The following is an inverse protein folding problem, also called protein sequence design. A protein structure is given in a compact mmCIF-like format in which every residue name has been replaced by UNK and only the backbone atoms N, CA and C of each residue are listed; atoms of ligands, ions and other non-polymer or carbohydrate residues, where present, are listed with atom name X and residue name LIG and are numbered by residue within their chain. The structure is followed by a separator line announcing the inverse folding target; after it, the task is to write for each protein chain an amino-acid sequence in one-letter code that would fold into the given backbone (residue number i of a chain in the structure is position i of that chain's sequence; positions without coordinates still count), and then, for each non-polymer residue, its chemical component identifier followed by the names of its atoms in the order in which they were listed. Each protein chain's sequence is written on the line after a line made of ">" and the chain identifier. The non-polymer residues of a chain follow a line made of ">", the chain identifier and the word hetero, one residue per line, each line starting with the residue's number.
data_IF_466572932885
#
_entry.id   IF_466572932885
#
_cell.length_a   1.000
_cell.length_b   1.000
_cell.length_c   1.000
_cell.angle_alpha   90.00
_cell.angle_beta   90.00
_cell.angle_gamma   90.00
#
_symmetry.space_group_name_H-M   'P 1'
#
loop_
_entity.id
_entity.type
_entity.pdbx_description
1 polymer ?
#
# COMPACT_ATOMS: atom_id res chain seq x y z
N UNK A 1 14.55 1.20 -18.91
CA UNK A 1 13.81 1.92 -17.80
C UNK A 1 12.49 1.11 -17.18
N UNK A 2 11.92 -0.06 -16.13
CA UNK A 2 11.38 -0.44 -15.85
C UNK A 2 11.37 0.22 -14.63
N UNK A 3 9.23 -0.33 -14.43
CA UNK A 3 8.75 0.50 -13.36
C UNK A 3 8.37 -0.67 -12.29
N UNK A 4 8.58 -0.77 -11.29
CA UNK A 4 8.43 -1.60 -10.05
C UNK A 4 7.61 -1.00 -8.88
N UNK A 5 6.99 -1.57 -8.28
CA UNK A 5 5.67 -1.25 -7.35
C UNK A 5 6.17 -2.67 -6.07
N UNK A 6 6.86 -1.64 -5.07
CA UNK A 6 7.20 -2.73 -3.84
C UNK A 6 6.51 -1.93 -2.17
N UNK A 7 5.00 -3.28 -2.05
CA UNK A 7 4.63 -2.90 -1.39
C UNK A 7 4.57 -4.00 -0.15
N UNK A 8 3.99 -3.27 1.16
CA UNK A 8 3.13 -4.53 2.17
C UNK A 8 2.09 -5.20 1.44
N UNK A 9 2.19 -6.57 1.83
CA UNK A 9 0.99 -7.36 1.29
C UNK A 9 -0.19 -7.64 1.74
N UNK A 10 -0.11 -6.14 3.19
CA UNK A 10 -1.01 -6.35 4.17
C UNK A 10 -2.26 -5.21 3.33
N UNK A 11 -3.41 -5.20 3.93
CA UNK A 11 -4.11 -3.95 4.09
C UNK A 11 -3.76 -2.75 3.02
N UNK A 12 -3.15 -2.23 4.34
CA UNK A 12 -2.75 -1.10 3.75
C UNK A 12 -1.65 -0.54 2.77
N UNK A 13 -0.62 -1.47 2.60
CA UNK A 13 0.00 -1.79 1.47
C UNK A 13 -0.43 -2.09 0.14
N UNK A 14 -1.52 -2.97 0.25
CA UNK A 14 -2.46 -2.88 -1.16
C UNK A 14 -3.60 -1.76 -1.06
N UNK A 15 -3.94 -1.16 -0.49
CA UNK A 15 -5.27 0.23 -0.58
C UNK A 15 -4.07 1.12 -0.64
N UNK A 16 -2.68 1.58 -0.60
CA UNK A 16 -1.95 2.69 -0.94
C UNK A 16 -1.42 2.54 -2.17
N UNK A 17 -1.35 1.76 -2.59
CA UNK A 17 -0.91 1.16 -4.09
C UNK A 17 -2.10 1.52 -4.89
N UNK A 18 -3.25 0.96 -4.97
CA UNK A 18 -4.53 1.37 -5.80
C UNK A 18 -4.61 2.66 -6.03
N UNK A 19 -4.84 2.92 -4.32
CA UNK A 19 -4.82 4.47 -4.69
C UNK A 19 -4.20 5.48 -5.86
N UNK A 20 -2.27 4.56 -5.77
CA UNK A 20 -1.92 5.63 -6.57
C UNK A 20 -1.69 4.81 -7.94
N UNK A 21 -2.15 4.13 -8.23
CA UNK A 21 -2.55 3.29 -9.34
C UNK A 21 -3.90 3.52 -10.43
N UNK A 22 -4.88 4.12 -9.73
CA UNK A 22 -6.25 4.24 -10.26
C UNK A 22 -5.86 5.73 -10.25
N UNK A 23 -4.95 6.63 -9.95
CA UNK A 23 -4.81 8.02 -10.21
C UNK A 23 -3.40 8.43 -11.01
N UNK A 24 -2.60 7.46 -10.69
CA UNK A 24 -1.71 7.25 -12.12
C UNK A 24 -1.38 5.66 -12.85
N UNK A 25 -2.33 5.34 -13.59
CA UNK A 25 -2.18 4.21 -14.16
C UNK A 25 -1.08 3.93 -14.65
N UNK A 26 -0.28 2.65 -14.27
CA UNK A 26 1.27 2.12 -14.72
C UNK A 26 0.92 0.50 -15.19
N UNK A 27 1.69 0.30 -15.39
CA UNK A 27 2.12 -1.49 -15.20
C UNK A 27 3.25 -1.71 -14.65
N UNK A 28 3.30 -1.66 -13.31
CA UNK A 28 4.75 -2.43 -13.30
C UNK A 28 5.01 -3.53 -12.63
N UNK A 29 6.46 -3.68 -12.18
CA UNK A 29 6.49 -5.42 -11.66
C UNK A 29 6.28 -5.18 -10.28
N UNK A 30 4.93 -6.17 -10.18
CA UNK A 30 4.98 -5.97 -8.38
C UNK A 30 5.52 -7.01 -7.71
N UNK A 31 6.24 -6.07 -6.16
CA UNK A 31 7.15 -6.82 -5.51
C UNK A 31 6.51 -6.55 -4.53
N UNK A 32 5.96 -7.84 -3.74
CA UNK A 32 5.42 -8.06 -2.44
C UNK A 32 5.68 -9.35 -2.07
N UNK A 33 5.04 -9.57 -0.20
CA UNK A 33 5.18 -10.97 0.17
C UNK A 33 4.09 -10.43 1.10
N UNK A 34 4.41 -11.57 2.44
CA UNK A 34 3.96 -11.70 4.08
C UNK A 34 3.82 -10.64 4.72
N UNK A 35 3.22 -9.90 5.04
CA UNK A 35 3.00 -8.54 5.73
C UNK A 35 4.29 -9.00 6.78
N UNK A 36 4.98 -9.55 7.13
CA UNK A 36 6.00 -9.45 8.10
C UNK A 36 7.53 -9.43 7.19
N UNK A 37 7.17 -9.60 5.59
CA UNK A 37 8.91 -9.67 4.61
C UNK A 37 8.44 -7.92 4.34
N UNK A 38 9.25 -7.32 4.70
CA UNK A 38 9.02 -5.64 4.58
C UNK A 38 10.45 -5.04 3.81
N UNK A 39 11.59 -5.82 3.49
CA UNK A 39 12.87 -5.81 2.68
C UNK A 39 12.72 -5.85 1.54
N UNK A 40 11.89 -5.31 0.75
CA UNK A 40 11.70 -5.61 -0.31
C UNK A 40 12.77 -5.33 -1.57
N UNK A 41 13.16 -4.19 -1.25
CA UNK A 41 14.66 -3.93 -2.38
C UNK A 41 15.48 -4.69 -2.50
N UNK A 42 15.63 -5.69 -2.00
CA UNK A 42 16.58 -7.05 -2.14
C UNK A 42 16.10 -7.83 -3.48
N UNK A 43 14.74 -7.62 -4.26
CA UNK A 43 14.32 -8.50 -5.16
C UNK A 43 14.58 -7.51 -6.47
N UNK A 44 14.93 -6.73 -6.21
CA UNK A 44 15.08 -5.52 -7.54
C UNK A 44 16.73 -5.19 -7.93
N UNK A 45 17.14 -5.09 -8.93
CA UNK A 45 18.21 -4.36 -9.61
C UNK A 45 18.19 -3.42 -10.41
N UNK A 46 18.01 -2.36 -9.55
CA UNK A 46 18.19 -0.54 -9.89
C UNK A 46 18.51 -0.39 -10.97
N UNK A 47 18.37 0.27 -12.11
CA UNK A 47 19.05 0.91 -13.30
C UNK A 47 19.07 2.29 -13.33
N UNK A 48 19.48 2.78 -13.90
CA UNK A 48 19.71 3.96 -14.13
C UNK A 48 18.16 4.54 -14.96
N UNK A 49 17.16 5.52 -15.03
CA UNK A 49 16.13 5.66 -15.22
C UNK A 49 14.83 4.90 -14.90
N UNK A 50 15.08 3.86 -13.61
CA UNK A 50 13.80 3.12 -13.10
C UNK A 50 13.23 4.25 -12.38
N UNK A 51 11.83 3.78 -12.37
CA UNK A 51 10.76 4.07 -11.58
C UNK A 51 10.54 3.17 -10.32
N UNK A 52 10.87 3.72 -9.55
CA UNK A 52 10.57 2.51 -8.30
C UNK A 52 9.49 3.54 -7.53
N UNK A 53 8.24 2.33 -6.82
CA UNK A 53 7.51 3.08 -5.48
C UNK A 53 7.42 2.22 -4.28
N UNK A 54 8.02 2.49 -3.42
CA UNK A 54 7.59 2.00 -2.28
C UNK A 54 6.97 2.19 -1.48
N UNK A 55 6.13 1.36 -0.61
CA UNK A 55 5.14 1.65 0.07
C UNK A 55 4.68 0.42 1.37
N UNK A 56 4.19 0.93 2.56
CA UNK A 56 4.30 0.51 3.56
C UNK A 56 4.92 -0.20 4.03
N UNK A 57 6.73 0.06 3.66
CA UNK A 57 7.53 -0.63 3.96
C UNK A 57 9.03 0.03 4.70
N UNK A 58 9.21 -0.13 6.00
CA UNK A 58 10.23 0.58 6.40
C UNK A 58 11.42 1.26 5.99
N UNK A 59 11.45 2.09 5.52
CA UNK A 59 13.17 3.27 5.13
C UNK A 59 14.15 2.64 5.50
N UNK A 60 14.03 2.41 7.05
CA UNK A 60 15.07 1.99 7.76
C UNK A 60 15.66 0.41 7.25
N UNK A 61 14.38 -0.34 6.86
CA UNK A 61 15.07 -1.48 6.52
C UNK A 61 15.41 -1.87 5.54
N UNK A 62 15.09 -0.66 4.28
CA UNK A 62 15.21 -1.23 2.94
C UNK A 62 16.39 0.09 2.76
N UNK A 63 17.32 0.71 3.49
CA UNK A 63 17.98 1.82 3.72
C UNK A 63 19.11 1.72 2.33
N UNK A 64 20.03 0.92 2.49
CA UNK A 64 20.97 0.02 1.77
C UNK A 64 20.08 0.13 0.23
N UNK A 65 19.18 -0.59 -0.05
CA UNK A 65 18.35 -0.51 -1.13
C UNK A 65 17.84 0.40 -2.06
N UNK A 66 17.43 1.06 -0.90
CA UNK A 66 17.30 2.67 -1.17
C UNK A 66 18.20 3.59 -2.33
N UNK A 67 19.53 3.59 -1.08
CA UNK A 67 20.58 4.38 -1.60
C UNK A 67 21.20 3.93 -2.91
N UNK A 68 21.91 2.69 -2.64
CA UNK A 68 21.32 1.99 -4.25
C UNK A 68 20.95 2.28 -5.44
N UNK A 69 19.17 2.21 -5.14
CA UNK A 69 18.83 2.74 -6.01
C UNK A 69 19.09 4.39 -6.63
N UNK A 70 19.16 5.27 -5.89
CA UNK A 70 19.19 6.08 -6.19
C UNK A 70 20.61 6.50 -6.98
N UNK A 71 21.90 5.94 -6.12
CA UNK A 71 23.06 5.58 -6.57
C UNK A 71 23.37 4.99 -8.55
N UNK A 72 21.87 4.42 -8.76
CA UNK A 72 22.29 3.76 -9.87
C UNK A 72 20.90 4.79 -10.68
N UNK A 73 21.01 5.90 -10.06
CA UNK A 73 19.90 7.09 -10.91
C UNK A 73 18.74 6.68 -11.28
N UNK A 74 17.83 6.12 -10.61
CA UNK A 74 16.63 5.70 -10.47
C UNK A 74 15.70 6.75 -9.90
N UNK A 75 14.66 6.89 -10.32
CA UNK A 75 13.56 7.80 -9.75
C UNK A 75 12.89 6.68 -8.71
N UNK A 76 13.00 7.09 -7.28
CA UNK A 76 11.93 6.77 -5.93
C UNK A 76 11.12 7.31 -5.67
N UNK A 77 9.79 6.87 -5.48
CA UNK A 77 8.57 7.52 -4.48
C UNK A 77 8.50 6.07 -3.40
N UNK A 78 8.41 7.44 -1.98
CA UNK A 78 8.34 6.15 -0.90
C UNK A 78 7.40 6.95 -0.17
N UNK A 79 6.42 6.05 0.50
CA UNK A 79 5.36 6.36 1.16
C UNK A 79 5.53 5.74 2.34
N UNK A 80 5.28 5.88 3.53
CA UNK A 80 5.73 5.14 4.52
C UNK A 80 5.46 5.81 6.21
N UNK A 81 4.91 4.93 7.28
CA UNK A 81 4.47 5.52 8.38
C UNK A 81 5.71 4.85 9.47
N UNK A 82 6.42 4.00 9.38
CA UNK A 82 6.93 3.31 9.89
C UNK A 82 8.56 3.86 10.63
N UNK A 83 8.81 3.88 11.53
CA UNK A 83 10.11 4.09 11.98
C UNK A 83 11.21 4.61 10.35
N UNK A 84 11.86 5.64 9.99
CA UNK A 84 12.70 5.19 8.88
C UNK A 84 14.13 5.69 9.19
N UNK A 85 14.69 5.65 10.36
CA UNK A 85 16.10 6.22 10.40
C UNK A 85 16.50 7.77 10.28
N UNK A 86 17.77 7.79 9.73
CA UNK A 86 18.18 8.84 9.18
C UNK A 86 17.96 9.71 7.98
N UNK A 87 17.56 10.64 7.48
CA UNK A 87 17.26 10.81 6.20
C UNK A 87 18.54 10.77 5.36
N UNK A 88 17.13 9.96 3.95
CA UNK A 88 18.34 9.65 2.81
C UNK A 88 18.22 11.18 2.10
N UNK A 89 19.00 12.28 1.60
CA UNK A 89 18.38 13.41 0.57
C UNK A 89 19.14 12.87 -0.93
N UNK A 90 18.12 13.02 -1.31
CA UNK A 90 18.37 13.12 -2.57
C UNK A 90 17.80 13.48 -3.62
N UNK A 91 17.91 14.57 -5.25
CA UNK A 91 16.86 15.02 -5.90
C UNK A 91 15.79 14.08 -6.69
N UNK A 92 16.28 12.84 -6.82
CA UNK A 92 15.70 11.33 -7.23
C UNK A 92 14.69 10.41 -6.12
N UNK A 93 14.71 11.19 -4.97
CA UNK A 93 13.86 10.56 -3.57
C UNK A 93 12.77 11.87 -3.45
N UNK A 94 11.38 11.34 -3.71
CA UNK A 94 10.02 11.89 -3.60
C UNK A 94 9.90 11.37 -2.38
N UNK A 95 10.21 11.86 -0.85
CA UNK A 95 9.49 10.99 0.26
C UNK A 95 8.71 11.48 0.84
N UNK A 96 7.78 10.76 1.70
CA UNK A 96 6.51 10.61 2.59
C UNK A 96 6.50 9.96 4.10
N UNK A 97 7.34 10.42 4.82
CA UNK A 97 7.34 9.93 6.11
C UNK A 97 6.58 10.60 7.30
N UNK A 98 5.59 10.18 8.10
CA UNK A 98 4.83 10.52 8.85
C UNK A 98 4.66 9.17 9.54
N UNK A 99 5.38 9.54 10.67
CA UNK A 99 5.42 8.88 11.63
C UNK A 99 4.40 8.62 12.91
N UNK A 100 3.21 9.48 12.86
CA UNK A 100 2.08 9.96 13.66
C UNK A 100 0.92 8.68 14.05
N UNK A 101 1.16 8.35 15.29
CA UNK A 101 0.06 6.94 15.68
C UNK A 101 -1.31 6.70 14.95
N UNK A 102 -1.36 7.82 14.63
CA UNK A 102 -3.12 8.42 13.77
C UNK A 102 -2.87 8.09 12.37
N UNK A 103 -1.96 7.75 11.67
CA UNK A 103 -1.57 7.50 10.11
C UNK A 103 -1.19 6.54 9.45
N UNK A 104 -1.23 6.05 8.63
CA UNK A 104 -1.19 4.80 7.76
C UNK A 104 -0.81 5.22 6.47
N UNK A 105 0.39 4.45 5.76
CA UNK A 105 1.00 4.44 4.04
C UNK A 105 -0.82 5.13 3.62
N UNK A 106 -1.66 4.52 3.49
CA UNK A 106 -2.78 4.12 2.94
C UNK A 106 -3.52 5.88 3.09
N UNK A 107 -3.53 6.70 4.39
CA UNK A 107 -4.24 7.91 5.02
C UNK A 107 -2.60 8.94 4.28
N UNK A 108 -1.62 8.77 4.10
CA UNK A 108 -0.93 8.90 3.50
C UNK A 108 -0.94 9.65 1.85
N UNK A 109 -1.10 8.47 1.13
CA UNK A 109 -1.37 8.39 -0.06
C UNK A 109 -2.51 9.12 -0.37
N UNK A 110 -3.53 9.22 0.32
CA UNK A 110 -5.18 9.57 0.28
C UNK A 110 -4.79 10.81 0.18
N UNK A 111 -4.42 11.76 1.46
CA UNK A 111 -4.34 12.64 1.07
C UNK A 111 -3.25 13.39 0.34
N UNK A 112 -2.17 12.99 -0.16
CA UNK A 112 -1.49 13.35 -1.26
C UNK A 112 -2.33 13.69 -2.54
N UNK A 113 -3.29 13.03 -3.31
CA UNK A 113 -4.24 12.51 -3.79
C UNK A 113 -5.61 13.44 -3.90
N UNK A 114 -5.63 14.00 -2.34
CA UNK A 114 -6.80 15.04 -2.37
C UNK A 114 -7.65 14.32 -1.97
N UNK A 115 -8.01 13.01 -1.60
CA UNK A 115 -8.75 12.14 -0.92
C UNK A 115 -10.23 11.73 -2.35
N UNK A 116 -9.62 11.67 -3.47
CA UNK A 116 -10.49 11.25 -4.57
C UNK A 116 -10.64 9.76 -4.52
N UNK A 117 -10.18 8.76 -3.54
CA UNK A 117 -10.05 7.54 -3.77
C UNK A 117 -10.15 6.65 -2.16
N UNK A 118 -10.86 8.30 -1.45
CA UNK A 118 -11.11 8.08 0.31
C UNK A 118 -11.61 6.59 0.48
N UNK A 119 -12.72 5.85 -0.06
CA UNK A 119 -13.10 4.51 -0.03
C UNK A 119 -12.08 3.14 -0.02
N UNK A 120 -10.88 3.58 -0.12
CA UNK A 120 -9.60 2.78 -0.65
C UNK A 120 -8.29 3.28 0.84
N UNK A 121 -8.61 4.43 1.11
CA UNK A 121 -7.94 4.87 2.19
C UNK A 121 -8.33 4.37 3.60
N UNK A 122 -10.04 4.71 3.45
CA UNK A 122 -10.60 3.84 4.69
C UNK A 122 -10.33 2.19 4.63
N UNK A 123 -10.49 1.18 3.89
CA UNK A 123 -10.14 0.66 3.69
C UNK A 123 -8.24 -0.06 4.39
N UNK A 124 -7.75 0.61 3.88
CA UNK A 124 -6.09 0.58 4.81
C UNK A 124 -6.63 0.83 6.04
N UNK A 125 -6.68 2.32 6.33
CA UNK A 125 -7.37 2.76 7.64
C UNK A 125 -7.60 1.52 8.87
N UNK A 126 -8.92 1.10 8.18
CA UNK A 126 -9.50 -0.46 9.04
C UNK A 126 -8.82 -1.41 9.41
N UNK A 127 -8.05 -2.01 8.04
CA UNK A 127 -6.40 -3.11 8.14
C UNK A 127 -5.81 -2.47 9.00
N UNK A 128 -5.27 -1.54 9.28
CA UNK A 128 -4.18 -1.09 10.54
C UNK A 128 -4.85 -0.84 11.86
N UNK A 129 -5.54 -0.94 12.11
CA UNK A 129 -7.28 -0.77 12.98
C UNK A 129 -6.65 0.73 13.55
N UNK A 130 -6.59 2.01 12.63
CA UNK A 130 -6.69 3.12 12.27
C UNK A 130 -9.01 3.26 13.07
N UNK A 131 -9.48 2.32 13.53
CA UNK A 131 -10.56 2.43 13.30
C UNK A 131 -10.85 4.23 13.77
N UNK A 132 -10.64 4.58 14.82
CA UNK A 132 -11.10 6.30 15.26
C UNK A 132 -10.54 7.31 14.13
N UNK A 133 -9.78 7.14 13.14
CA UNK A 133 -8.86 8.09 12.15
C UNK A 133 -10.48 7.46 10.83
N UNK A 134 -10.22 6.94 10.97
CA UNK A 134 -11.19 6.46 10.06
C UNK A 134 -12.52 6.24 10.10
N UNK A 135 -13.10 6.50 10.81
CA UNK A 135 -14.26 6.72 11.70
C UNK A 135 -14.45 8.53 11.06
N UNK A 136 -13.74 9.02 11.66
CA UNK A 136 -13.97 10.68 11.64
C UNK A 136 -13.70 11.20 9.88
N UNK A 137 -12.74 10.22 9.35
CA UNK A 137 -12.74 10.65 8.06
C UNK A 137 -13.88 10.18 6.93
N UNK A 138 -14.95 8.88 7.21
CA UNK A 138 -16.28 8.51 6.84
C UNK A 138 -17.33 9.40 6.82
N UNK A 139 -16.95 9.99 8.47
CA UNK A 139 -18.34 11.16 9.01
C UNK A 139 -17.92 12.24 7.75
N UNK A 140 -16.64 12.72 7.80
CA UNK A 140 -16.79 14.07 5.93
C UNK A 140 -17.05 13.53 5.38
N UNK A 141 -17.06 12.90 4.90
CA UNK A 141 -17.60 12.81 3.28
C UNK A 141 -19.56 11.71 3.33
N UNK A 142 -20.06 11.49 4.84
CA UNK A 142 -21.40 11.50 5.36
C UNK A 142 -21.70 9.82 5.02
N UNK A 143 -20.74 9.15 4.81
CA UNK A 143 -20.38 7.79 4.39
C UNK A 143 -21.52 7.19 5.27
N UNK A 144 -22.77 6.06 4.97
CA UNK A 144 -23.27 5.57 5.59
C UNK A 144 -22.72 4.27 6.61
N UNK A 145 -23.48 3.91 7.78
CA UNK A 145 -23.06 3.10 8.52
C UNK A 145 -22.79 1.67 7.75
N UNK A 146 -23.68 1.47 6.73
CA UNK A 146 -23.83 0.09 5.93
C UNK A 146 -22.74 0.25 4.93
N UNK A 147 -22.05 1.07 4.67
CA UNK A 147 -20.56 1.53 3.45
C UNK A 147 -19.25 1.37 4.86
N UNK A 148 -19.49 1.98 5.55
CA UNK A 148 -18.13 2.13 6.85
C UNK A 148 -18.03 0.30 7.17
N UNK A 149 -18.85 -0.36 7.60
CA UNK A 149 -18.80 -1.65 7.97
C UNK A 149 -18.32 -3.00 6.96
N UNK A 150 -18.88 -2.54 5.83
CA UNK A 150 -18.12 -3.15 4.64
C UNK A 150 -16.83 -2.80 4.18
N UNK A 151 -16.62 -1.29 4.41
CA UNK A 151 -15.28 -0.92 4.22
C UNK A 151 -13.99 -1.76 5.25
N UNK A 152 -14.62 -1.46 6.08
CA UNK A 152 -13.77 -2.51 7.77
C UNK A 152 -13.77 -3.91 7.51
N UNK A 153 -14.64 -4.87 6.85
CA UNK A 153 -14.41 -5.79 6.56
C UNK A 153 -14.00 -6.10 5.67
N UNK A 154 -13.77 -5.08 4.86
CA UNK A 154 -12.75 -5.87 3.65
C UNK A 154 -11.36 -5.23 3.80
N UNK A 155 -11.17 -3.95 4.80
CA UNK A 155 -9.86 -3.99 5.32
C UNK A 155 -9.04 -4.85 6.38
N UNK A 156 -10.16 -5.90 7.22
CA UNK A 156 -9.79 -6.98 8.07
C UNK A 156 -9.45 -8.12 6.91
N UNK A 157 -10.16 -8.55 5.91
CA UNK A 157 -9.89 -9.58 5.24
C UNK A 157 -8.42 -9.59 4.73
N UNK A 158 -8.28 -8.32 3.86
CA UNK A 158 -7.19 -7.85 3.43
C UNK A 158 -5.99 -8.41 4.09
N UNK A 159 -6.24 -7.56 5.18
CA UNK A 159 -4.87 -7.55 6.27
C UNK A 159 -4.37 -9.25 6.73
N UNK A 160 -5.62 -9.96 7.23
CA UNK A 160 -5.35 -11.51 7.53
C UNK A 160 -5.34 -11.94 6.27
N UNK A 161 -5.04 -11.99 4.92
CA UNK A 161 -4.50 -12.58 3.76
C UNK A 161 -2.92 -12.58 3.80
N UNK A 162 -2.60 -11.34 4.62
CA UNK A 162 -1.28 -10.98 5.00
C UNK A 162 -0.45 -11.66 5.75
N UNK A 163 -1.47 -12.34 6.92
CA UNK A 163 -0.45 -13.25 7.74
C UNK A 163 -0.44 -15.04 7.43
N UNK A 164 0.40 -15.26 7.23
CA UNK A 164 1.31 -16.29 6.84
C UNK A 164 2.40 -16.46 7.25
N UNK A 165 2.65 -17.79 7.58
CA UNK A 165 3.92 -18.25 7.88
C UNK A 165 4.87 -18.46 6.55
N UNK A 166 4.27 -18.95 5.74
CA UNK A 166 4.52 -18.61 4.12
C UNK A 166 3.54 -18.65 2.79
N UNK A 167 4.12 -18.10 2.05
CA UNK A 167 3.31 -18.04 1.05
C UNK A 167 2.34 -18.79 0.57
N UNK A 168 2.18 -19.98 0.52
CA UNK A 168 1.66 -20.91 0.62
C UNK A 168 0.42 -20.67 1.39
N UNK A 169 0.34 -20.54 3.05
CA UNK A 169 -0.85 -20.05 3.56
C UNK A 169 -1.68 -19.29 3.47
N UNK A 170 -1.63 -18.21 2.01
CA UNK A 170 -2.09 -17.14 2.10
C UNK A 170 -3.94 -17.77 1.51
N UNK A 171 -4.37 -16.94 1.07
CA UNK A 171 -5.46 -17.44 0.49
C UNK A 171 -5.23 -16.78 -1.09
N UNK A 172 -4.36 -16.08 -1.17
CA UNK A 172 -3.99 -15.19 -2.11
C UNK A 172 -2.39 -14.68 -2.03
N UNK A 173 -1.40 -14.86 -2.64
CA UNK A 173 -0.17 -14.35 -3.19
C UNK A 173 -0.36 -12.77 -3.50
N UNK A 174 0.10 -11.85 -2.16
CA UNK A 174 -0.31 -10.23 -2.65
C UNK A 174 -0.44 -9.79 -3.90
N UNK A 175 0.27 -9.88 -4.50
CA UNK A 175 0.66 -9.66 -5.97
C UNK A 175 -0.70 -9.86 -7.02
N UNK A 176 -0.99 -11.10 -6.93
CA UNK A 176 -2.25 -12.04 -7.61
C UNK A 176 -3.75 -11.18 -6.88
N UNK A 177 -3.71 -10.87 -5.51
CA UNK A 177 -5.00 -10.22 -5.02
C UNK A 177 -5.02 -9.05 -5.40
N UNK A 178 -3.83 -8.53 -5.54
CA UNK A 178 -4.11 -6.65 -6.20
C UNK A 178 -3.96 -6.67 -7.36
N UNK A 179 -4.29 -7.55 -8.27
CA UNK A 179 -4.16 -8.18 -9.77
C UNK A 179 -5.80 -8.19 -9.72
N UNK A 180 -6.29 -8.98 -8.95
CA UNK A 180 -7.81 -8.65 -8.56
C UNK A 180 -8.54 -7.44 -8.26
N UNK A 181 -8.07 -7.02 -7.70
CA UNK A 181 -8.53 -5.28 -6.87
C UNK A 181 -8.27 -4.57 -8.35
N UNK A 182 -7.13 -4.36 -8.73
CA UNK A 182 -6.82 -3.09 -9.73
C UNK A 182 -8.14 -2.64 -10.30
N UNK A 183 -8.60 -4.02 -11.45
CA UNK A 183 -10.17 -3.02 -11.96
C UNK A 183 -11.17 -2.10 -11.23
N UNK A 184 -10.96 -2.35 -9.89
CA UNK A 184 -11.91 -1.45 -8.79
C UNK A 184 -11.29 -0.50 -8.59
N UNK A 185 -12.37 1.02 -9.08
CA UNK A 185 -11.50 2.13 -8.32
C UNK A 185 -12.49 2.14 -6.69
N UNK A 186 -13.94 1.21 -7.07
CA UNK A 186 -14.80 1.23 -5.40
C UNK A 186 -14.68 -0.01 -5.38
N UNK A 187 -13.81 -0.02 -3.65
CA UNK A 187 -13.63 -1.26 -3.08
C UNK A 187 -15.18 -2.36 -2.95
N UNK A 188 -16.05 -1.29 -3.04
CA UNK A 188 -17.61 -2.31 -3.24
C UNK A 188 -17.70 -3.02 -4.42
N UNK A 189 -16.99 -2.95 -5.61
CA UNK A 189 -17.10 -3.52 -6.66
C UNK A 189 -16.20 -4.90 -6.55
N UNK A 190 -15.47 -5.12 -5.82
CA UNK A 190 -14.43 -5.78 -5.57
C UNK A 190 -15.04 -7.08 -4.82
N UNK A 191 -15.95 -6.15 -3.64
CA UNK A 191 -16.71 -6.93 -2.49
C UNK A 191 -17.87 -8.02 -3.07
N UNK A 192 -18.33 -7.92 -4.04
CA UNK A 192 -19.43 -8.50 -5.22
C UNK A 192 -18.78 -10.18 -6.04
N UNK A 193 -17.51 -9.94 -5.95
CA UNK A 193 -16.88 -10.56 -6.43
C UNK A 193 -17.01 -12.04 -5.98
N UNK A 194 -16.88 -13.39 -6.54
CA UNK A 194 -16.17 -14.91 -6.32
C UNK A 194 -14.22 -14.65 -5.03
N UNK A 195 -13.70 -13.93 -5.95
CA UNK A 195 -12.34 -13.69 -5.09
C UNK A 195 -12.65 -12.78 -3.82
N UNK A 196 -13.32 -12.06 -3.96
CA UNK A 196 -14.17 -11.69 -2.08
C UNK A 196 -14.24 -12.56 -1.25
N UNK A 197 -14.93 -13.31 -1.93
CA UNK A 197 -15.70 -14.52 -0.98
C UNK A 197 -15.14 -15.55 -0.59
N UNK A 198 -13.78 -15.51 -1.33
CA UNK A 198 -12.74 -16.55 -1.11
C UNK A 198 -11.94 -16.25 0.03
N UNK A 199 -11.78 -14.67 0.34
CA UNK A 199 -10.88 -14.07 1.76
C UNK A 199 -11.65 -13.60 2.54
N UNK A 200 -12.77 -14.13 2.31
CA UNK A 200 -14.20 -13.66 4.15
C UNK A 200 -13.86 -15.37 4.58
#
# INVERSE_FOLDING_TARGET
>A
MACYDLFNGDADGIASLQQLRLHEPRDCKLITGLKRDINLFRYIEPAAGDRIVALDISMDKNREGVERALAAGAEVFYADHHYAGEPIESERLDRHIHTDADTCTSLIVSSLLDHVYLPWALVGLYGDNLYATAELLADRESLSRHDREALKEMGTCLNYNGYGFDLDDLIYHPADLYRRIRPYEDPRGFMETDDYRRLR
#
